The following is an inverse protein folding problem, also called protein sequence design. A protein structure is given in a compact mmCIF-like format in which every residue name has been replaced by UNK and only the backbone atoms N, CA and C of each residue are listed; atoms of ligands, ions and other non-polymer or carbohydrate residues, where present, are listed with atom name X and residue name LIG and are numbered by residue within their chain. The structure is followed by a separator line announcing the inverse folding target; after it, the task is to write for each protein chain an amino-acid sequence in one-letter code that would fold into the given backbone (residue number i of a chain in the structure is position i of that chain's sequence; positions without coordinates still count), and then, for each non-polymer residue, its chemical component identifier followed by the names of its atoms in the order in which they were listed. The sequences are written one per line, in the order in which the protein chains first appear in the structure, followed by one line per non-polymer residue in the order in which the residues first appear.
data_IF_926264632762
#
_entry.id   IF_926264632762
#
_cell.length_a   1.000
_cell.length_b   1.000
_cell.length_c   1.000
_cell.angle_alpha   90.00
_cell.angle_beta   90.00
_cell.angle_gamma   90.00
#
_symmetry.space_group_name_H-M   'P 1'
#
loop_
_entity.id
_entity.type
_entity.pdbx_description
1 polymer ?
#
# COMPACT_ATOMS: atom_id res chain seq x y z
N UNK A 1 -49.58 47.61 -3.21
CA UNK A 1 -48.13 48.00 -4.08
C UNK A 1 -47.48 47.49 -2.72
N UNK A 2 -46.08 46.95 -2.52
CA UNK A 2 -45.33 47.13 -1.59
C UNK A 2 -44.23 48.33 -1.82
N UNK A 3 -43.56 48.57 -0.44
CA UNK A 3 -42.09 48.56 -0.27
C UNK A 3 -41.51 48.19 0.85
N UNK A 4 -40.53 46.81 1.00
CA UNK A 4 -39.02 46.86 1.63
C UNK A 4 -38.73 47.42 2.62
N UNK A 5 -38.55 46.52 3.41
CA UNK A 5 -36.86 46.55 4.13
C UNK A 5 -36.88 46.32 5.55
N UNK A 6 -36.62 45.23 6.02
CA UNK A 6 -35.33 45.04 6.55
C UNK A 6 -34.63 45.49 7.88
N UNK A 7 -34.39 44.56 8.96
CA UNK A 7 -33.62 44.54 9.61
C UNK A 7 -33.83 43.59 10.92
N UNK A 8 -33.56 42.29 10.90
CA UNK A 8 -33.34 41.61 12.08
C UNK A 8 -32.16 40.56 12.13
N UNK A 9 -31.10 41.23 12.21
CA UNK A 9 -29.76 40.77 13.10
C UNK A 9 -29.50 39.52 13.25
N UNK A 10 -29.01 38.05 12.76
CA UNK A 10 -28.07 37.20 13.53
C UNK A 10 -26.71 37.44 13.34
N UNK A 11 -26.59 37.40 14.20
CA UNK A 11 -25.20 37.38 15.05
C UNK A 11 -24.06 36.40 13.66
N UNK A 12 -23.17 36.63 13.14
CA UNK A 12 -22.05 36.09 12.42
C UNK A 12 -21.07 35.40 13.74
N UNK A 13 -21.50 34.07 13.39
CA UNK A 13 -20.46 32.92 14.45
C UNK A 13 -19.40 33.59 13.71
N UNK A 14 -18.45 34.45 14.11
CA UNK A 14 -16.93 34.51 13.72
C UNK A 14 -15.60 33.43 13.97
N UNK A 15 -16.05 32.29 13.08
CA UNK A 15 -15.07 31.02 13.20
C UNK A 15 -13.53 31.44 13.30
N UNK A 16 -13.27 31.15 14.21
CA UNK A 16 -11.28 31.13 14.94
C UNK A 16 -11.09 30.51 14.16
N UNK A 17 -9.97 30.86 13.59
CA UNK A 17 -9.69 30.63 11.86
C UNK A 17 -8.26 29.70 13.13
N UNK A 18 -8.39 28.22 13.14
CA UNK A 18 -7.69 27.68 13.84
C UNK A 18 -6.22 27.01 12.92
N UNK A 19 -4.94 27.80 13.38
CA UNK A 19 -4.20 27.43 12.69
C UNK A 19 -3.50 26.29 12.21
N UNK A 20 -3.79 26.42 10.70
CA UNK A 20 -3.10 25.28 9.58
C UNK A 20 -2.00 24.57 10.06
N UNK A 21 -2.47 23.56 10.43
CA UNK A 21 -1.39 21.94 11.03
C UNK A 21 -0.82 21.90 9.47
N UNK A 22 0.67 22.09 9.25
CA UNK A 22 1.22 21.14 8.61
C UNK A 22 0.13 19.02 7.92
N UNK A 23 0.54 19.81 6.55
CA UNK A 23 -0.76 18.79 6.20
C UNK A 23 0.47 16.92 6.15
N UNK A 24 -0.30 16.69 7.25
CA UNK A 24 0.11 15.11 7.28
C UNK A 24 -0.53 14.50 5.97
N UNK A 25 -0.21 14.63 5.23
CA UNK A 25 -0.21 13.37 4.04
C UNK A 25 -1.12 12.39 4.53
N UNK A 26 -2.13 12.03 4.16
CA UNK A 26 -3.56 11.04 4.50
C UNK A 26 -2.59 9.61 4.21
N UNK A 27 -2.27 8.88 5.14
CA UNK A 27 -1.47 7.56 5.39
C UNK A 27 -2.70 6.84 4.25
N UNK A 28 -2.26 5.81 3.11
CA UNK A 28 -2.75 5.13 2.17
C UNK A 28 -3.06 4.21 3.06
N UNK A 29 -4.40 3.76 3.01
CA UNK A 29 -4.82 2.66 3.40
C UNK A 29 -4.69 1.61 3.09
N UNK A 30 -3.98 0.20 3.96
CA UNK A 30 -3.13 -0.54 3.40
C UNK A 30 -4.78 -1.89 2.41
N UNK A 31 -3.88 -2.04 1.15
CA UNK A 31 -4.35 -3.03 0.14
C UNK A 31 -5.81 -4.06 0.43
N UNK A 32 -7.00 -4.24 -0.20
CA UNK A 32 -7.42 -5.16 0.49
C UNK A 32 -6.83 -6.51 -0.02
N UNK A 33 -7.04 -7.70 0.46
CA UNK A 33 -6.19 -8.70 0.45
C UNK A 33 -6.45 -9.54 -0.82
N UNK A 34 -6.03 -10.14 -1.42
CA UNK A 34 -6.33 -10.99 -2.76
C UNK A 34 -7.22 -11.92 -2.03
N UNK A 35 -8.51 -12.10 -2.13
CA UNK A 35 -9.79 -13.41 -1.53
C UNK A 35 -9.91 -13.05 -0.43
N UNK A 36 -9.93 -11.33 -0.08
CA UNK A 36 -10.77 -10.88 1.13
C UNK A 36 -12.24 -10.99 0.68
N UNK A 37 -13.17 -11.34 1.10
CA UNK A 37 -14.52 -11.57 0.91
C UNK A 37 -14.56 -9.99 0.69
N UNK A 38 -15.69 -9.63 0.01
CA UNK A 38 -16.05 -7.79 -0.80
C UNK A 38 -17.80 -7.93 0.50
N UNK A 39 -17.47 -6.83 0.88
CA UNK A 39 -18.28 -5.98 1.95
C UNK A 39 -19.77 -6.03 1.24
N UNK A 40 -20.50 -6.09 1.81
CA UNK A 40 -21.96 -6.25 1.24
C UNK A 40 -21.86 -5.49 0.79
N UNK A 41 -23.45 -5.52 -0.39
CA UNK A 41 -23.45 -3.81 -1.16
C UNK A 41 -24.71 -3.51 -0.36
N UNK A 42 -24.56 -1.80 -0.47
CA UNK A 42 -25.98 -1.45 0.19
C UNK A 42 -27.10 -1.07 -0.61
N UNK A 43 -28.58 -1.03 -0.69
CA UNK A 43 -29.25 -0.76 -1.47
C UNK A 43 -28.89 0.18 -2.73
N UNK A 44 -29.02 1.44 -2.38
CA UNK A 44 -28.41 2.10 -3.15
C UNK A 44 -27.36 1.58 -4.31
N UNK A 45 -26.15 0.81 -3.52
CA UNK A 45 -24.91 0.30 -4.55
C UNK A 45 -25.81 -0.78 -5.76
N UNK A 46 -26.77 -1.96 -5.15
CA UNK A 46 -27.67 -2.70 -6.18
C UNK A 46 -28.44 -2.10 -7.17
N UNK A 47 -29.27 -0.78 -6.65
CA UNK A 47 -30.11 -0.15 -7.02
C UNK A 47 -29.44 0.69 -8.68
N UNK A 48 -28.46 1.40 -7.74
CA UNK A 48 -27.16 2.24 -8.94
C UNK A 48 -26.08 0.52 -9.89
N UNK A 49 -26.14 -0.38 -9.99
CA UNK A 49 -25.42 -1.26 -10.64
C UNK A 49 -26.87 -1.81 -11.82
N UNK A 50 -28.02 -1.94 -11.26
CA UNK A 50 -28.77 -2.12 -12.68
C UNK A 50 -29.26 -0.81 -13.45
N UNK A 51 -29.60 0.17 -12.28
CA UNK A 51 -29.87 1.71 -13.37
C UNK A 51 -28.97 1.53 -13.85
N UNK A 52 -27.95 2.36 -13.96
CA UNK A 52 -26.31 2.31 -14.19
C UNK A 52 -26.76 1.89 -16.08
N UNK A 53 -26.59 1.05 -16.25
CA UNK A 53 -26.69 0.73 -17.81
C UNK A 53 -27.93 1.24 -18.34
N UNK A 54 -29.00 1.23 -17.93
CA UNK A 54 -30.53 1.79 -18.25
C UNK A 54 -30.66 3.35 -18.29
N UNK A 55 -29.69 3.69 -17.32
CA UNK A 55 -29.34 5.33 -16.84
C UNK A 55 -27.92 6.11 -18.57
N UNK A 56 -26.96 4.71 -18.62
CA UNK A 56 -25.73 4.88 -19.33
C UNK A 56 -26.48 4.65 -21.09
N UNK A 57 -27.33 4.02 -21.06
CA UNK A 57 -28.22 3.88 -22.48
C UNK A 57 -29.01 4.85 -22.95
N UNK A 58 -29.84 5.54 -22.17
CA UNK A 58 -30.43 7.20 -22.48
C UNK A 58 -29.93 8.02 -22.62
N UNK A 59 -28.35 7.91 -21.60
CA UNK A 59 -27.09 9.00 -22.30
C UNK A 59 -26.67 9.07 -23.65
N UNK A 60 -26.09 10.31 -23.94
CA UNK A 60 -24.83 9.91 -25.30
C UNK A 60 -23.83 9.40 -25.19
N UNK A 61 -23.37 8.51 -25.58
CA UNK A 61 -22.10 7.52 -25.73
C UNK A 61 -21.14 7.88 -25.30
N UNK A 62 -21.08 9.33 -25.56
CA UNK A 62 -19.69 9.81 -24.63
C UNK A 62 -19.68 10.85 -23.32
N UNK A 63 -20.99 10.64 -22.48
CA UNK A 63 -21.68 10.95 -21.86
C UNK A 63 -20.47 10.84 -20.47
N UNK A 64 -20.02 11.47 -19.76
CA UNK A 64 -18.88 11.55 -18.08
C UNK A 64 -19.88 10.43 -17.38
N UNK A 65 -19.38 9.67 -16.56
CA UNK A 65 -19.61 8.30 -15.86
C UNK A 65 -20.08 9.19 -14.69
N UNK A 66 -19.43 10.17 -14.55
CA UNK A 66 -19.60 11.24 -12.99
C UNK A 66 -21.44 12.11 -13.57
N UNK A 67 -21.92 12.03 -14.62
CA UNK A 67 -23.36 12.55 -15.12
C UNK A 67 -24.12 11.73 -14.98
N UNK A 68 -23.35 9.85 -15.16
CA UNK A 68 -24.44 8.77 -15.33
C UNK A 68 -24.33 8.66 -13.87
N UNK A 69 -23.68 9.08 -13.02
CA UNK A 69 -23.62 8.77 -11.31
C UNK A 69 -24.57 9.80 -10.44
N UNK A 70 -24.53 11.13 -10.98
CA UNK A 70 -25.25 11.54 -10.63
C UNK A 70 -27.10 11.89 -10.97
N UNK A 71 -27.46 11.50 -12.02
CA UNK A 71 -28.26 10.65 -12.28
C UNK A 71 -28.80 9.53 -11.68
N UNK A 72 -28.16 9.06 -11.53
CA UNK A 72 -28.75 7.36 -11.01
C UNK A 72 -29.00 8.26 -9.31
N UNK A 73 -28.28 9.20 -8.78
CA UNK A 73 -27.92 9.33 -7.34
C UNK A 73 -29.65 10.14 -7.40
N UNK A 74 -29.88 11.05 -8.41
CA UNK A 74 -31.32 12.18 -8.10
C UNK A 74 -32.74 11.15 -8.44
N UNK A 75 -32.44 9.93 -9.35
CA UNK A 75 -33.40 8.90 -9.32
C UNK A 75 -33.49 7.90 -8.14
N UNK A 76 -32.51 7.68 -7.02
CA UNK A 76 -32.60 6.99 -5.70
C UNK A 76 -33.11 8.22 -4.85
N UNK A 77 -33.16 9.57 -5.10
CA UNK A 77 -33.39 10.01 -4.14
C UNK A 77 -34.97 10.48 -4.24
N UNK A 78 -35.31 10.43 -5.84
CA UNK A 78 -36.80 10.68 -5.71
C UNK A 78 -37.91 9.50 -5.50
N UNK A 79 -37.49 8.44 -5.22
CA UNK A 79 -38.28 6.75 -5.29
C UNK A 79 -38.18 6.46 -3.93
N UNK A 80 -39.77 6.36 -3.68
CA UNK A 80 -40.63 6.23 -2.36
C UNK A 80 -39.81 4.96 -1.66
N UNK A 81 -40.23 5.01 0.09
CA UNK A 81 -39.83 3.88 0.67
C UNK A 81 -40.64 2.41 0.22
N UNK A 82 -41.47 2.51 -0.73
CA UNK A 82 -41.80 1.53 -1.15
C UNK A 82 -41.10 0.98 -2.28
N UNK A 83 -40.77 1.86 -3.27
CA UNK A 83 -40.34 1.11 -4.55
C UNK A 83 -38.62 0.68 -3.79
N UNK A 84 -37.87 1.44 -2.84
CA UNK A 84 -36.67 1.22 -2.38
C UNK A 84 -36.59 -0.11 -1.62
N UNK A 85 -37.91 -0.31 -1.24
CA UNK A 85 -37.83 -1.98 -0.09
C UNK A 85 -37.22 -3.22 -1.06
N UNK A 86 -37.64 -3.33 -2.91
CA UNK A 86 -37.20 -4.55 -2.98
C UNK A 86 -35.49 -4.64 -2.82
N UNK A 87 -35.08 -2.96 -2.73
CA UNK A 87 -33.29 -3.21 -3.03
C UNK A 87 -32.80 -3.05 -1.46
N UNK A 88 -33.53 -2.91 -0.15
CA UNK A 88 -33.26 -2.93 0.88
C UNK A 88 -33.12 -4.76 1.35
N UNK A 89 -34.48 -5.20 0.71
CA UNK A 89 -34.58 -6.81 0.97
C UNK A 89 -33.35 -7.68 0.30
N UNK A 90 -32.97 -7.01 -0.95
CA UNK A 90 -31.48 -7.67 -1.63
C UNK A 90 -30.09 -7.52 -0.67
N UNK A 91 -30.44 -6.07 -0.52
CA UNK A 91 -28.98 -5.90 0.47
C UNK A 91 -29.08 -6.70 1.95
N UNK A 92 -29.73 -6.89 2.68
CA UNK A 92 -29.91 -7.67 3.84
C UNK A 92 -29.46 -8.73 3.13
N UNK A 93 -30.08 -9.69 2.07
CA UNK A 93 -29.30 -10.67 1.51
C UNK A 93 -27.85 -10.58 1.20
N UNK A 94 -27.61 -9.83 0.34
CA UNK A 94 -26.00 -9.36 -0.08
C UNK A 94 -25.33 -9.09 1.14
N UNK A 95 -25.75 -9.19 2.39
CA UNK A 95 -25.23 -8.78 3.70
C UNK A 95 -25.08 -10.04 4.21
N UNK A 96 -25.70 -10.84 4.74
CA UNK A 96 -25.76 -12.06 4.59
C UNK A 96 -25.41 -13.07 4.22
N UNK A 97 -24.73 -13.10 2.54
CA UNK A 97 -23.61 -13.49 1.91
C UNK A 97 -22.13 -12.97 2.03
N UNK A 98 -22.75 -12.06 2.59
CA UNK A 98 -20.97 -11.14 3.30
C UNK A 98 -20.66 -11.87 4.16
N UNK A 99 -22.02 -12.16 5.17
CA UNK A 99 -21.10 -12.69 6.95
C UNK A 99 -20.83 -14.05 6.91
N UNK A 100 -21.24 -14.74 5.85
CA UNK A 100 -21.47 -16.19 5.67
C UNK A 100 -19.41 -16.15 4.75
N UNK A 101 -19.27 -15.49 3.83
CA UNK A 101 -18.29 -15.70 3.04
C UNK A 101 -17.12 -15.03 4.39
N UNK A 102 -17.56 -13.90 5.33
CA UNK A 102 -16.43 -13.66 6.30
C UNK A 102 -16.47 -14.36 7.58
N UNK A 103 -17.66 -15.54 7.81
CA UNK A 103 -17.60 -16.76 8.73
C UNK A 103 -16.39 -17.75 7.77
N UNK A 104 -16.59 -18.35 6.62
CA UNK A 104 -15.66 -18.86 6.54
C UNK A 104 -14.00 -18.70 6.22
N UNK A 105 -13.81 -17.23 5.91
CA UNK A 105 -12.73 -16.42 5.43
C UNK A 105 -11.35 -16.30 6.46
N UNK A 106 -10.36 -17.07 6.91
CA UNK A 106 -9.18 -17.09 7.88
C UNK A 106 -8.31 -16.53 7.31
N UNK A 107 -8.44 -15.58 6.66
CA UNK A 107 -7.70 -14.93 5.89
C UNK A 107 -7.40 -13.35 6.05
N UNK A 108 -6.15 -12.46 6.04
CA UNK A 108 -6.11 -11.32 6.34
C UNK A 108 -6.99 -10.59 5.64
N UNK A 109 -7.84 -9.20 5.87
CA UNK A 109 -8.95 -8.78 4.82
C UNK A 109 -7.73 -7.16 4.36
N UNK A 110 -6.81 -7.22 5.04
CA UNK A 110 -6.11 -5.89 4.10
C UNK A 110 -4.41 -6.56 4.73
N UNK A 111 -3.88 -6.23 2.98
CA UNK A 111 -2.27 -6.43 2.93
C UNK A 111 -1.40 -5.05 3.07
N UNK A 112 -0.26 -5.60 3.84
CA UNK A 112 0.69 -4.10 3.46
C UNK A 112 0.90 -3.93 1.65
N UNK A 113 0.70 -2.40 1.57
CA UNK A 113 0.53 -1.66 0.60
C UNK A 113 1.95 -1.33 -0.16
N UNK A 114 2.87 -2.18 0.71
CA UNK A 114 4.47 -1.98 0.43
C UNK A 114 4.97 -3.53 1.02
N UNK A 115 5.80 -3.52 0.03
CA UNK A 115 6.81 -5.30 0.54
C UNK A 115 7.16 -4.76 1.48
N UNK A 116 7.85 -5.80 2.74
CA UNK A 116 8.78 -4.82 3.89
C UNK A 116 10.03 -5.02 3.60
N UNK A 117 10.07 -3.67 4.28
CA UNK A 117 11.55 -3.32 3.96
C UNK A 117 12.43 -5.05 4.13
N UNK A 118 13.76 -5.05 3.69
CA UNK A 118 14.57 -6.38 3.85
C UNK A 118 15.86 -5.49 5.22
N UNK A 119 16.16 -6.66 5.87
CA UNK A 119 16.69 -5.82 7.04
C UNK A 119 18.18 -5.27 5.81
N UNK A 120 18.85 -4.21 6.40
CA UNK A 120 19.71 -3.30 5.78
C UNK A 120 21.22 -4.38 5.50
N UNK A 121 21.84 -5.49 6.67
CA UNK A 121 22.89 -5.98 6.54
C UNK A 121 21.80 -7.42 5.77
N UNK A 122 20.70 -7.52 5.13
CA UNK A 122 20.65 -8.88 4.40
C UNK A 122 21.13 -8.92 3.13
N UNK A 123 21.81 -10.59 3.20
CA UNK A 123 22.38 -10.39 1.93
C UNK A 123 21.88 -9.73 0.03
N UNK A 124 22.26 -8.51 -0.61
CA UNK A 124 21.73 -8.20 -1.90
C UNK A 124 21.26 -9.00 -3.09
N UNK A 125 20.48 -9.40 -3.81
CA UNK A 125 19.94 -10.04 -4.41
C UNK A 125 20.97 -10.37 -5.79
N UNK A 126 21.19 -12.14 -6.10
CA UNK A 126 21.79 -11.80 -7.39
C UNK A 126 21.50 -11.36 -8.58
N UNK A 127 22.40 -10.61 -8.87
CA UNK A 127 22.66 -9.73 -10.19
C UNK A 127 22.26 -10.57 -11.34
N UNK A 128 21.34 -10.06 -12.54
CA UNK A 128 21.01 -11.19 -13.63
C UNK A 128 21.91 -11.26 -14.59
N UNK A 129 21.97 -11.49 -15.74
CA UNK A 129 22.68 -11.38 -16.52
C UNK A 129 22.75 -10.12 -17.45
N UNK A 130 21.78 -9.29 -17.31
CA UNK A 130 20.78 -8.12 -17.81
C UNK A 130 21.91 -6.72 -17.03
N UNK A 131 22.03 -7.06 -15.94
CA UNK A 131 22.43 -6.29 -14.87
C UNK A 131 23.61 -6.06 -15.44
N UNK A 132 24.78 -7.34 -15.35
CA UNK A 132 26.14 -7.41 -15.48
C UNK A 132 26.04 -6.63 -17.22
N UNK A 133 25.70 -6.81 -18.01
CA UNK A 133 25.46 -6.29 -18.91
C UNK A 133 25.54 -4.95 -19.36
N UNK A 134 24.86 -4.74 -18.67
CA UNK A 134 24.23 -3.16 -18.51
C UNK A 134 25.15 -2.40 -17.40
N UNK A 135 26.21 -2.92 -16.87
CA UNK A 135 27.24 -2.29 -16.15
C UNK A 135 28.19 -1.72 -17.18
N UNK A 136 28.44 -2.60 -17.80
CA UNK A 136 29.69 -2.74 -18.84
C UNK A 136 29.58 -1.56 -19.56
N UNK A 137 28.12 -1.84 -20.50
CA UNK A 137 27.58 -0.97 -21.52
C UNK A 137 27.13 0.71 -21.35
N UNK A 138 26.64 0.54 -20.45
CA UNK A 138 25.94 1.87 -19.57
C UNK A 138 27.08 3.20 -19.88
N UNK A 139 28.00 3.20 -19.15
CA UNK A 139 28.91 3.75 -19.11
C UNK A 139 29.12 4.51 -20.65
N UNK A 140 29.77 3.14 -21.90
CA UNK A 140 29.94 3.64 -23.01
C UNK A 140 28.46 4.43 -23.56
N UNK A 141 27.55 3.84 -23.48
CA UNK A 141 26.53 4.59 -24.54
C UNK A 141 26.31 5.98 -23.97
N UNK A 142 26.31 6.16 -22.02
CA UNK A 142 26.97 7.40 -21.61
C UNK A 142 28.19 8.50 -21.84
N UNK A 143 29.08 7.73 -22.36
CA UNK A 143 30.15 8.72 -22.94
C UNK A 143 29.73 9.05 -24.50
N UNK A 144 29.46 8.26 -24.89
CA UNK A 144 28.37 8.75 -26.47
C UNK A 144 27.49 9.77 -26.65
N UNK A 145 26.82 9.56 -25.54
CA UNK A 145 25.12 10.15 -25.34
C UNK A 145 25.31 11.11 -23.74
N UNK A 146 26.16 12.21 -23.37
CA UNK A 146 26.53 12.89 -22.34
C UNK A 146 25.00 13.22 -21.80
N UNK A 147 24.67 13.94 -23.19
CA UNK A 147 23.12 14.59 -22.79
C UNK A 147 21.68 13.54 -22.52
N UNK A 148 21.98 12.38 -22.53
CA UNK A 148 20.86 11.42 -22.74
C UNK A 148 20.50 10.85 -21.32
N UNK A 149 19.24 10.96 -21.03
CA UNK A 149 18.07 10.85 -19.76
C UNK A 149 18.82 9.12 -19.82
N UNK A 150 18.88 8.92 -18.51
CA UNK A 150 19.17 7.97 -17.90
C UNK A 150 18.48 6.66 -18.39
N UNK A 151 16.99 7.11 -18.34
CA UNK A 151 15.82 6.55 -18.68
C UNK A 151 15.74 5.82 -20.43
N UNK A 152 16.14 6.79 -21.11
CA UNK A 152 16.25 6.20 -22.62
C UNK A 152 17.80 5.18 -22.71
N UNK A 153 18.61 5.88 -21.92
CA UNK A 153 20.23 4.37 -22.22
C UNK A 153 19.66 3.63 -21.57
N UNK A 154 18.37 2.95 -20.64
CA UNK A 154 18.18 2.01 -20.08
C UNK A 154 17.18 1.01 -21.08
N UNK A 155 16.55 1.87 -21.83
CA UNK A 155 15.73 1.25 -22.99
C UNK A 155 16.51 0.89 -24.02
N UNK A 156 17.46 1.49 -24.37
CA UNK A 156 18.26 0.90 -25.67
C UNK A 156 19.32 -0.09 -25.19
N UNK A 157 19.53 -0.51 -23.74
CA UNK A 157 20.40 -1.68 -23.20
C UNK A 157 19.67 -2.83 -23.52
N UNK A 158 18.35 -2.55 -22.95
CA UNK A 158 16.99 -3.34 -22.83
C UNK A 158 16.98 -3.82 -24.02
N UNK A 159 16.89 -3.32 -25.52
CA UNK A 159 16.80 -3.64 -26.71
C UNK A 159 17.78 -4.17 -27.17
N UNK A 160 18.84 -4.04 -27.09
CA UNK A 160 20.90 -3.95 -27.48
C UNK A 160 20.42 -5.97 -26.64
N UNK A 161 20.22 -5.54 -25.70
CA UNK A 161 20.11 -7.25 -24.89
C UNK A 161 18.95 -8.04 -25.23
N UNK A 162 17.94 -7.70 -25.46
CA UNK A 162 17.38 -8.44 -25.97
C UNK A 162 17.23 -8.94 -27.80
N UNK A 163 18.49 -7.83 -28.51
CA UNK A 163 18.64 -8.73 -30.04
C UNK A 163 19.98 -9.40 -29.80
N UNK A 164 21.06 -9.39 -28.62
CA UNK A 164 22.03 -10.00 -28.55
C UNK A 164 22.44 -11.62 -28.62
N UNK A 165 22.96 -11.88 -29.23
CA UNK A 165 23.10 -13.31 -29.41
C UNK A 165 23.46 -14.14 -28.40
N UNK A 166 23.35 -15.55 -28.31
CA UNK A 166 23.53 -16.36 -27.24
C UNK A 166 24.78 -16.61 -26.69
N UNK A 167 25.97 -16.28 -28.06
CA UNK A 167 27.35 -16.09 -27.28
C UNK A 167 27.92 -15.03 -26.69
N UNK A 168 27.08 -13.58 -27.25
CA UNK A 168 27.24 -12.33 -26.31
C UNK A 168 26.64 -12.29 -25.16
N UNK A 169 25.68 -13.11 -24.57
CA UNK A 169 24.80 -13.24 -23.57
C UNK A 169 25.95 -14.37 -22.62
N UNK A 170 26.64 -15.23 -23.17
CA UNK A 170 26.93 -16.48 -22.26
C UNK A 170 28.16 -15.79 -21.35
N UNK A 171 28.80 -14.50 -21.54
CA UNK A 171 29.70 -14.23 -20.21
C UNK A 171 29.30 -14.20 -19.16
N UNK A 172 28.29 -13.04 -19.75
CA UNK A 172 27.49 -12.44 -18.36
C UNK A 172 26.43 -13.38 -18.05
N UNK A 173 25.81 -14.37 -18.52
CA UNK A 173 25.10 -15.66 -17.98
C UNK A 173 26.06 -16.38 -17.09
N UNK A 174 27.41 -16.61 -17.36
CA UNK A 174 28.25 -17.22 -16.29
C UNK A 174 28.37 -16.33 -15.15
N UNK A 175 28.71 -15.56 -15.50
CA UNK A 175 28.68 -14.40 -14.12
C UNK A 175 27.47 -14.28 -13.18
N UNK A 176 25.96 -14.72 -13.92
CA UNK A 176 25.00 -14.60 -13.21
C UNK A 176 25.16 -15.60 -12.25
N UNK A 177 25.11 -16.93 -12.93
CA UNK A 177 25.22 -18.17 -12.48
C UNK A 177 26.20 -18.24 -11.06
N UNK A 178 27.64 -17.91 -11.07
CA UNK A 178 28.71 -17.68 -10.19
C UNK A 178 27.94 -16.98 -9.21
N UNK A 179 27.12 -15.14 -9.24
CA UNK A 179 26.64 -14.49 -8.33
C UNK A 179 25.10 -15.32 -7.43
N UNK A 180 24.37 -15.71 -8.64
CA UNK A 180 23.90 -16.81 -7.79
C UNK A 180 23.97 -17.72 -6.90
N UNK A 181 25.31 -18.45 -7.07
CA UNK A 181 26.10 -19.51 -6.39
C UNK A 181 26.54 -18.57 -4.96
N UNK A 182 27.15 -17.54 -5.22
CA UNK A 182 27.29 -16.54 -4.05
C UNK A 182 25.95 -15.87 -3.48
N UNK A 183 25.10 -15.48 -3.69
CA UNK A 183 23.87 -15.24 -3.35
C UNK A 183 22.99 -16.18 -2.65
N UNK A 184 22.69 -17.42 -2.47
CA UNK A 184 22.31 -18.74 -2.76
C UNK A 184 22.88 -19.13 -0.53
N UNK A 185 24.64 -19.39 -1.18
CA UNK A 185 25.85 -19.37 0.04
C UNK A 185 25.44 -17.89 0.84
N UNK A 186 25.80 -16.77 0.73
CA UNK A 186 25.12 -15.77 1.57
C UNK A 186 23.94 -15.88 2.28
N UNK A 187 22.83 -16.15 1.34
CA UNK A 187 21.63 -17.02 2.61
C UNK A 187 21.36 -17.37 3.19
N UNK A 188 22.08 -18.64 2.95
CA UNK A 188 22.19 -20.26 3.97
C UNK A 188 22.98 -19.41 5.16
N UNK A 189 23.95 -18.68 5.35
CA UNK A 189 24.38 -17.81 6.29
C UNK A 189 23.58 -16.98 7.26
N UNK A 190 22.82 -16.34 6.49
CA UNK A 190 21.69 -15.21 6.79
C UNK A 190 20.86 -15.80 6.99
N UNK A 191 20.44 -16.95 7.04
CA UNK A 191 19.19 -17.79 7.63
C UNK A 191 19.12 -18.56 8.40
N UNK A 192 20.83 -18.89 8.42
CA UNK A 192 21.28 -19.75 9.31
C UNK A 192 21.35 -18.83 11.01
N UNK A 193 22.06 -17.59 10.71
CA UNK A 193 22.38 -16.85 11.82
C UNK A 193 21.40 -15.64 12.45
N UNK A 194 19.96 -16.47 12.03
CA UNK A 194 18.65 -15.93 12.03
C UNK A 194 18.35 -15.49 13.68
N UNK A 195 18.76 -16.34 14.23
CA UNK A 195 17.91 -16.43 15.95
C UNK A 195 19.45 -16.10 16.64
N UNK A 196 20.71 -16.23 16.28
CA UNK A 196 21.59 -15.00 16.41
C UNK A 196 21.34 -13.79 16.41
N UNK A 197 21.02 -13.19 15.52
CA UNK A 197 21.28 -11.81 14.91
C UNK A 197 19.95 -11.45 15.59
N UNK A 198 18.71 -11.82 15.57
CA UNK A 198 17.54 -11.96 17.22
C UNK A 198 17.54 -11.13 18.34
N UNK A 199 18.70 -12.10 18.64
CA UNK A 199 19.21 -12.20 19.39
C UNK A 199 20.09 -10.96 20.18
N UNK A 200 21.27 -10.90 19.46
CA UNK A 200 22.00 -9.56 19.17
C UNK A 200 21.12 -8.35 19.41
N UNK A 201 20.10 -8.19 18.01
CA UNK A 201 19.58 -6.84 18.20
C UNK A 201 18.74 -6.62 19.85
N UNK A 202 18.32 -7.68 19.99
CA UNK A 202 17.89 -7.52 21.18
C UNK A 202 18.47 -7.18 22.73
N UNK A 203 19.47 -7.73 22.60
CA UNK A 203 20.72 -7.05 23.09
C UNK A 203 21.41 -5.80 23.25
N UNK A 204 21.11 -5.38 21.99
CA UNK A 204 21.10 -4.08 21.41
C UNK A 204 20.31 -2.66 21.69
N UNK A 205 19.10 -3.35 21.57
CA UNK A 205 18.19 -3.01 21.99
C UNK A 205 17.81 -2.49 23.62
N UNK A 206 17.75 -3.63 23.79
CA UNK A 206 17.86 -3.35 25.22
C UNK A 206 19.09 -2.46 26.53
N UNK A 207 20.69 -2.77 25.95
CA UNK A 207 20.99 -1.84 26.36
C UNK A 207 21.03 -0.23 25.81
N UNK A 208 20.68 -0.07 24.65
CA UNK A 208 20.70 1.06 24.67
C UNK A 208 18.98 1.92 25.28
N UNK A 209 18.32 1.14 25.56
CA UNK A 209 16.68 1.34 26.19
C UNK A 209 17.32 1.69 27.71
N UNK A 210 17.98 1.03 28.43
CA UNK A 210 18.54 0.92 29.30
C UNK A 210 20.00 2.04 29.68
N UNK A 211 20.47 2.28 29.00
CA UNK A 211 21.24 3.94 28.31
C UNK A 211 20.61 5.28 28.37
N UNK A 212 19.77 4.89 27.82
CA UNK A 212 18.65 6.04 27.87
C UNK A 212 17.69 6.27 28.54
N UNK A 213 17.10 5.31 29.32
CA UNK A 213 16.19 5.58 30.72
C UNK A 213 17.36 5.48 32.38
N UNK A 214 18.13 5.16 31.89
CA UNK A 214 19.35 5.66 32.87
C UNK A 214 19.03 5.14 34.21
N UNK A 215 17.80 3.56 33.76
CA UNK A 215 18.29 3.14 34.55
C UNK A 215 19.21 1.49 34.96
N UNK A 216 20.45 2.32 35.78
CA UNK A 216 21.23 1.47 36.08
C UNK A 216 20.62 0.25 36.97
N UNK A 217 21.15 -0.90 36.86
CA UNK A 217 20.23 -1.71 37.61
C UNK A 217 20.41 -1.81 39.06
N UNK A 218 19.69 -0.63 39.73
CA UNK A 218 19.93 -0.78 41.39
C UNK A 218 19.84 -1.90 41.81
N UNK A 219 20.55 -2.71 42.40
CA UNK A 219 20.69 -3.64 43.75
C UNK A 219 18.88 -3.81 43.73
N UNK A 220 18.53 -4.70 43.45
CA UNK A 220 17.53 -5.18 44.07
C UNK A 220 17.95 -6.48 45.12
N UNK A 221 18.97 -6.67 45.46
CA UNK A 221 19.73 -7.60 46.22
C UNK A 221 20.04 -7.63 47.71
N UNK A 222 20.13 -6.00 48.15
CA UNK A 222 20.54 -5.83 49.36
C UNK A 222 19.24 -5.50 50.60
N UNK A 223 18.30 -5.59 50.53
CA UNK A 223 17.14 -5.65 51.58
C UNK A 223 16.41 -6.79 51.48
N UNK A 224 16.92 -8.06 51.68
CA UNK A 224 16.15 -8.87 52.67
C UNK A 224 17.22 -9.14 53.54
N UNK A 225 17.92 -8.91 54.38
CA UNK A 225 18.86 -9.57 55.46
C UNK A 225 17.76 -9.03 56.97
N UNK A 226 17.61 -10.55 56.56
CA UNK A 226 16.63 -10.98 58.42
C UNK A 226 17.32 -10.91 59.14
N UNK A 227 16.81 -9.98 59.83
CA UNK A 227 17.33 -9.94 61.37
C UNK A 227 16.81 -11.24 62.21
N UNK A 228 18.07 -11.70 62.48
CA UNK A 228 18.28 -13.12 63.00
C UNK A 228 18.19 -12.67 64.87
N UNK A 229 17.65 -13.23 65.67
CA UNK A 229 17.02 -13.04 66.83
C UNK A 229 18.07 -14.12 67.49
#
# INVERSE_FOLDING_TARGET
MEPLGAANDHGGASWVALNKTEGKKRKRLQKKAPGAPKRGKSPYILFSMEKREEIKATMPENSKVTDVMRAIADAWGKMGDEDKQPWKVAAEADKQRYEEEMASYDGPLRVPNKRAKKHPDAPKRASSAFLFYSQVMRPRIKADHQDMKNTEISKQLGEAWSKATDEQKAPFVEKEKVDRARYKREMEVWNSNKEEREYTESQQQYTNYTAMTGFDQMDYSSSYSTTEV
#
